data_IF_399337049775
#
_entry.id   IF_399337049775
#
_cell.length_a   1.000
_cell.length_b   1.000
_cell.length_c   1.000
_cell.angle_alpha   90.00
_cell.angle_beta   90.00
_cell.angle_gamma   90.00
#
_symmetry.space_group_name_H-M   'P 1'
#
loop_
_entity.id
_entity.type
_entity.pdbx_description
1 polymer ?
#
# COMPACT_ATOMS: atom_id res chain seq x y z
N UNK A 1 -17.08 11.90 24.31
CA UNK A 1 -16.28 10.97 23.41
C UNK A 1 -15.57 11.36 22.31
N UNK A 2 -13.90 11.22 22.48
CA UNK A 2 -13.39 12.12 21.46
C UNK A 2 -13.24 11.83 20.06
N UNK A 3 -13.20 12.52 19.17
CA UNK A 3 -13.04 12.84 17.67
C UNK A 3 -11.61 12.06 17.43
N UNK A 4 -11.98 11.04 16.80
CA UNK A 4 -10.74 9.92 16.03
C UNK A 4 -9.93 10.85 15.01
N UNK A 5 -8.67 11.62 15.18
CA UNK A 5 -8.07 12.14 14.17
C UNK A 5 -7.31 11.46 13.72
N UNK A 6 -7.49 11.55 12.01
CA UNK A 6 -7.42 10.43 10.87
C UNK A 6 -5.49 10.57 10.88
N UNK A 7 -5.00 10.05 11.91
CA UNK A 7 -3.30 10.22 11.14
C UNK A 7 -3.26 10.03 9.90
N UNK A 8 -2.53 10.67 9.17
CA UNK A 8 -1.72 9.76 8.13
C UNK A 8 -0.71 9.17 8.06
N UNK A 9 -0.05 9.15 6.76
CA UNK A 9 1.23 8.21 6.67
C UNK A 9 2.56 8.41 6.53
N UNK A 10 3.47 8.30 7.36
CA UNK A 10 5.19 8.63 7.33
C UNK A 10 5.66 7.94 6.48
N UNK A 11 6.36 8.37 5.51
CA UNK A 11 7.28 7.92 4.46
C UNK A 11 8.55 9.14 4.81
N UNK A 12 9.66 8.52 5.19
CA UNK A 12 11.04 8.99 5.51
C UNK A 12 11.82 9.00 4.00
N UNK A 13 11.00 9.94 3.07
CA UNK A 13 11.61 9.90 1.87
C UNK A 13 12.03 11.62 1.82
N UNK A 14 13.29 12.22 1.63
CA UNK A 14 13.88 13.47 1.19
C UNK A 14 13.02 13.69 -0.51
N UNK A 15 12.57 12.43 -0.88
CA UNK A 15 12.42 12.80 -2.52
C UNK A 15 10.69 12.11 -2.56
N UNK A 16 9.78 13.28 -3.19
CA UNK A 16 8.31 12.93 -2.98
C UNK A 16 7.98 11.19 -3.47
N UNK A 17 7.16 10.94 -3.25
CA UNK A 17 7.11 9.41 -3.97
C UNK A 17 5.59 8.42 -3.91
N UNK A 18 5.52 7.90 -4.56
CA UNK A 18 3.70 6.92 -4.06
C UNK A 18 4.19 5.56 -3.15
N UNK A 19 3.00 5.73 -2.00
CA UNK A 19 3.50 4.51 -1.32
C UNK A 19 1.98 3.78 -0.78
N UNK A 20 2.48 2.17 -1.68
CA UNK A 20 1.16 1.57 -1.58
C UNK A 20 1.28 0.57 -0.19
N UNK A 21 0.15 0.82 0.76
CA UNK A 21 0.15 0.21 2.63
C UNK A 21 -0.82 -0.94 2.35
N UNK A 22 0.15 -2.45 2.32
CA UNK A 22 -0.80 -3.46 2.55
C UNK A 22 -0.72 -4.16 3.41
N UNK A 23 -2.08 -4.26 4.85
CA UNK A 23 -2.05 -5.37 5.74
C UNK A 23 -2.98 -5.09 6.71
N UNK A 24 -3.29 -5.79 7.68
CA UNK A 24 -4.76 -6.15 8.47
C UNK A 24 -5.55 -5.07 9.10
N UNK A 25 -6.68 -5.35 8.83
CA UNK A 25 -7.83 -4.30 9.15
C UNK A 25 -7.91 -3.92 10.72
N UNK A 26 -7.30 -4.51 11.83
CA UNK A 26 -6.71 -4.46 13.16
C UNK A 26 -6.16 -3.56 13.35
N UNK A 27 -4.99 -3.45 12.50
CA UNK A 27 -3.97 -2.69 12.79
C UNK A 27 -4.39 -0.78 12.58
N UNK A 28 -4.37 -0.47 14.24
CA UNK A 28 -4.39 0.89 14.61
C UNK A 28 -3.14 1.59 14.39
N UNK A 29 -2.86 1.31 13.40
CA UNK A 29 -0.95 1.86 13.53
C UNK A 29 -1.60 3.17 13.05
N UNK A 30 -0.54 4.22 13.48
CA UNK A 30 -0.47 5.24 12.61
C UNK A 30 0.73 5.34 12.17
N UNK A 31 0.52 5.73 10.82
CA UNK A 31 2.18 6.09 9.65
C UNK A 31 1.47 8.27 10.31
N UNK A 32 2.25 8.93 9.66
CA UNK A 32 2.17 10.43 9.78
C UNK A 32 2.25 11.27 8.63
N UNK A 33 2.80 12.32 8.37
CA UNK A 33 3.05 12.58 6.81
C UNK A 33 4.28 13.99 6.61
N UNK A 34 5.01 13.40 6.35
CA UNK A 34 6.52 14.66 5.95
C UNK A 34 7.07 14.40 4.94
N UNK A 35 6.18 14.82 4.03
CA UNK A 35 6.22 15.52 2.49
C UNK A 35 5.46 15.01 1.47
N UNK A 36 5.07 15.44 0.19
CA UNK A 36 4.45 15.71 -0.92
C UNK A 36 4.45 14.05 -1.55
N UNK A 37 3.67 13.06 -0.65
CA UNK A 37 4.12 12.00 -0.85
C UNK A 37 2.45 11.21 -0.88
N UNK A 38 2.45 10.48 -2.56
CA UNK A 38 0.98 10.10 -2.18
C UNK A 38 0.67 8.84 -1.93
N UNK A 39 -0.93 8.33 -1.22
CA UNK A 39 -0.31 7.35 -0.16
C UNK A 39 -1.57 6.30 -0.02
N UNK A 40 -1.85 5.57 -0.64
CA UNK A 40 -2.86 4.26 -0.60
C UNK A 40 -3.06 2.90 -0.13
N UNK A 41 -3.53 3.32 0.65
CA UNK A 41 -3.98 2.23 1.89
C UNK A 41 -5.02 1.21 1.38
N UNK A 42 -4.74 -0.29 1.82
CA UNK A 42 -5.07 -1.27 0.85
C UNK A 42 -5.23 -2.39 2.25
N UNK A 43 -6.52 -2.03 3.03
CA UNK A 43 -7.17 -3.24 3.95
C UNK A 43 -7.33 -4.65 3.51
N UNK A 44 -6.66 -5.26 4.30
CA UNK A 44 -7.26 -6.71 4.39
C UNK A 44 -7.88 -7.20 5.30
N UNK A 45 -8.99 -7.96 5.13
CA UNK A 45 -10.44 -8.32 6.39
C UNK A 45 -10.16 -9.96 6.35
N UNK A 46 -10.72 -10.09 7.64
CA UNK A 46 -11.07 -11.86 7.34
C UNK A 46 -11.64 -12.22 6.52
N UNK A 47 -12.55 -11.83 5.74
CA UNK A 47 -13.52 -12.51 4.55
C UNK A 47 -12.79 -12.50 3.52
N UNK A 48 -12.08 -11.94 3.19
CA UNK A 48 -10.81 -11.73 2.12
C UNK A 48 -9.80 -13.12 2.23
N UNK A 49 -9.44 -13.39 3.53
CA UNK A 49 -8.36 -14.41 3.79
C UNK A 49 -9.49 -15.74 3.80
N UNK A 50 -10.33 -15.62 4.39
CA UNK A 50 -11.30 -17.06 4.51
C UNK A 50 -12.08 -17.75 3.39
N UNK A 51 -12.39 -16.32 2.47
CA UNK A 51 -13.02 -16.91 1.38
C UNK A 51 -12.19 -16.19 -0.45
N UNK A 52 -11.26 -17.01 -0.52
CA UNK A 52 -10.87 -16.75 -1.29
C UNK A 52 -11.26 -16.09 -3.24
N UNK A 53 -12.03 -15.88 -3.40
CA UNK A 53 -13.21 -15.65 -4.33
C UNK A 53 -13.41 -13.85 -4.22
N UNK A 54 -13.43 -13.53 -2.75
CA UNK A 54 -13.59 -12.02 -2.12
C UNK A 54 -12.40 -11.63 -2.20
N UNK A 55 -11.10 -12.16 -1.46
CA UNK A 55 -9.97 -11.87 -1.59
C UNK A 55 -9.22 -11.29 -3.57
N UNK A 56 -9.50 -12.47 -4.21
CA UNK A 56 -9.59 -12.14 -5.60
C UNK A 56 -10.28 -10.97 -6.29
N UNK A 57 -11.37 -10.74 -5.88
CA UNK A 57 -12.13 -9.79 -6.29
C UNK A 57 -11.59 -8.16 -5.34
N UNK A 58 -11.53 -8.28 -4.45
CA UNK A 58 -11.28 -6.84 -3.48
C UNK A 58 -10.11 -6.46 -4.43
N UNK A 59 -8.64 -7.45 -4.81
CA UNK A 59 -7.59 -7.32 -5.24
C UNK A 59 -7.78 -6.53 -6.58
N UNK A 60 -8.48 -7.06 -7.11
CA UNK A 60 -8.77 -6.33 -8.22
C UNK A 60 -9.45 -4.83 -8.24
N UNK A 61 -10.14 -4.67 -7.69
CA UNK A 61 -10.72 -3.30 -7.45
C UNK A 61 -9.21 -2.22 -6.85
N UNK A 62 -8.72 -2.93 -5.94
CA UNK A 62 -7.52 -2.36 -5.05
C UNK A 62 -6.35 -1.72 -6.20
N UNK A 63 -6.41 -3.09 -7.99
CA UNK A 63 -5.15 -3.17 -8.78
C UNK A 63 -5.72 -1.50 -9.77
N UNK A 64 -6.92 -1.39 -9.93
CA UNK A 64 -7.16 -0.35 -10.13
C UNK A 64 -7.14 1.13 -9.85
N UNK A 65 -7.01 0.94 -8.79
CA UNK A 65 -6.60 2.10 -7.84
C UNK A 65 -5.13 2.54 -7.58
N UNK A 66 -4.57 1.36 -7.55
CA UNK A 66 -2.87 1.57 -7.49
C UNK A 66 -2.53 1.64 -9.01
N UNK A 67 -3.30 1.57 -10.72
CA UNK A 67 -3.25 1.77 -11.90
C UNK A 67 -3.83 3.30 -11.76
N UNK A 68 -4.68 3.59 -10.96
CA UNK A 68 -5.12 5.35 -10.90
C UNK A 68 -4.18 5.85 -10.42
N UNK A 69 -3.46 5.69 -8.86
CA UNK A 69 -2.35 6.43 -8.32
C UNK A 69 -1.37 6.52 -9.06
N UNK A 70 -0.88 5.60 -10.26
CA UNK A 70 0.43 5.25 -10.91
C UNK A 70 0.13 6.41 -12.03
N UNK A 71 -0.97 6.31 -12.46
CA UNK A 71 -0.98 7.60 -13.79
C UNK A 71 -1.48 8.75 -13.21
N UNK A 72 -1.91 9.35 -12.06
CA UNK A 72 -2.47 10.37 -11.39
C UNK A 72 -0.73 10.91 -11.05
N UNK A 73 0.30 10.40 -10.96
CA UNK A 73 1.53 10.91 -10.52
C UNK A 73 2.29 10.36 -10.77
N UNK A 74 2.98 10.44 -12.60
CA UNK A 74 3.76 9.95 -13.22
C UNK A 74 5.00 10.23 -13.06
N UNK A 75 6.13 9.49 -12.93
CA UNK A 75 7.33 9.65 -12.47
C UNK A 75 7.82 9.58 -11.35
N UNK A 76 7.02 9.45 -10.16
CA UNK A 76 6.83 9.12 -8.53
C UNK A 76 7.50 7.40 -8.33
N UNK A 77 8.82 7.70 -7.85
CA UNK A 77 8.87 6.28 -7.25
C UNK A 77 7.97 5.78 -6.51
N UNK A 78 7.71 4.54 -6.70
CA UNK A 78 6.47 3.74 -5.58
C UNK A 78 7.20 2.89 -4.58
N UNK A 79 6.95 2.57 -3.46
CA UNK A 79 7.40 1.47 -2.43
C UNK A 79 6.19 1.00 -1.65
N UNK A 80 5.86 -0.70 -2.13
CA UNK A 80 5.10 -1.12 -1.39
C UNK A 80 5.53 -1.16 0.22
N UNK A 81 4.74 -1.20 0.81
CA UNK A 81 5.00 -1.37 2.42
C UNK A 81 3.85 -2.95 3.06
N UNK A 82 4.47 -4.33 2.70
CA UNK A 82 3.17 -5.24 3.10
C UNK A 82 3.95 -5.45 4.40
N UNK A 83 2.89 -5.80 5.60
CA UNK A 83 2.72 -5.92 6.94
C UNK A 83 1.59 -7.26 7.28
N UNK A 84 1.61 -8.32 8.04
CA UNK A 84 1.14 -8.62 8.62
C UNK A 84 0.61 -9.96 7.60
N UNK A 85 0.67 -11.17 8.40
CA UNK A 85 -0.21 -12.17 7.51
C UNK A 85 -0.99 -11.86 6.09
N UNK A 86 -2.03 -11.28 6.67
CA UNK A 86 -2.82 -10.93 6.31
C UNK A 86 -2.44 -9.66 4.71
N UNK A 87 -1.42 -9.27 4.98
CA UNK A 87 -1.22 -8.11 4.03
C UNK A 87 -0.26 -8.94 2.69
N UNK A 88 0.50 -10.14 3.09
CA UNK A 88 0.87 -10.78 2.65
C UNK A 88 0.13 -11.90 1.57
N UNK A 89 -1.04 -12.01 1.93
CA UNK A 89 -1.74 -12.47 1.11
C UNK A 89 -2.45 -11.92 0.51
N UNK A 90 -2.98 -10.76 0.28
CA UNK A 90 -3.31 -9.89 -0.09
C UNK A 90 -2.74 -9.07 -1.23
N UNK A 91 -0.99 -8.93 -0.87
CA UNK A 91 -0.14 -8.62 -1.73
C UNK A 91 -0.09 -9.89 -3.42
N UNK A 92 0.04 -11.05 -2.67
CA UNK A 92 0.18 -11.86 -3.20
C UNK A 92 -1.26 -12.01 -4.69
N UNK A 93 -2.15 -11.79 -3.79
CA UNK A 93 -3.72 -11.57 -4.79
C UNK A 93 -3.87 -10.21 -5.51
N UNK A 94 -3.14 -9.48 -5.21
CA UNK A 94 -2.85 -8.09 -6.11
C UNK A 94 -1.76 -8.12 -6.89
N UNK A 95 -0.79 -8.97 -6.87
CA UNK A 95 0.46 -9.13 -7.74
C UNK A 95 -0.27 -10.04 -9.29
N UNK A 96 -1.14 -11.09 -8.60
CA UNK A 96 -1.75 -11.96 -9.60
C UNK A 96 -2.93 -11.33 -10.56
N UNK A 97 -3.32 -10.12 -9.90
CA UNK A 97 -4.31 -9.45 -10.42
C UNK A 97 -3.80 -8.51 -11.30
N UNK A 98 -2.33 -7.87 -11.39
CA UNK A 98 -1.99 -7.23 -11.57
C UNK A 98 -1.60 -7.80 -13.04
N UNK A 99 -0.85 -8.91 -13.08
CA UNK A 99 -0.77 -10.01 -14.66
C UNK A 99 -1.96 -9.53 -15.42
N UNK A 100 -3.30 -10.24 -14.36
CA UNK A 100 -4.11 -10.40 -15.31
C UNK A 100 -4.47 -9.26 -15.74
N UNK A 101 -4.75 -8.53 -14.83
CA UNK A 101 -5.70 -7.48 -15.57
C UNK A 101 -5.74 -5.64 -16.18
N UNK A 102 -3.68 -5.51 -15.88
CA UNK A 102 -2.86 -4.58 -16.30
C UNK A 102 -2.55 -4.54 -18.12
N UNK A 103 -2.93 -3.78 -18.76
CA UNK A 103 -1.92 -3.91 -20.12
C UNK A 103 -0.74 -4.26 -19.87
N UNK A 104 -0.03 -5.07 -20.64
CA UNK A 104 1.37 -4.84 -21.09
C UNK A 104 2.48 -4.01 -20.59
N UNK A 105 2.05 -2.90 -21.16
CA UNK A 105 2.92 -1.91 -20.83
C UNK A 105 3.08 -0.56 -19.44
N UNK A 106 1.57 -0.44 -19.40
CA UNK A 106 0.99 -0.65 -17.87
C UNK A 106 1.50 -0.73 -16.81
N UNK A 107 1.41 -2.51 -16.75
CA UNK A 107 2.59 -2.70 -15.82
C UNK A 107 3.91 -2.73 -15.76
N UNK A 108 4.38 -3.06 -17.11
CA UNK A 108 6.13 -2.92 -17.00
C UNK A 108 6.24 -1.21 -16.70
N UNK A 109 5.16 -0.49 -16.70
CA UNK A 109 5.82 0.95 -16.23
C UNK A 109 5.77 0.91 -14.93
N UNK A 110 4.81 0.31 -14.56
CA UNK A 110 4.67 0.70 -12.70
C UNK A 110 5.34 -0.27 -12.71
N UNK A 111 5.75 -1.51 -12.98
CA UNK A 111 6.85 -2.19 -12.25
C UNK A 111 8.35 -1.40 -12.48
N UNK A 112 8.90 -0.49 -13.76
CA UNK A 112 9.77 -0.17 -13.32
C UNK A 112 10.15 1.48 -12.37
N UNK A 113 8.82 1.76 -12.12
CA UNK A 113 8.61 3.02 -10.38
C UNK A 113 8.60 1.90 -9.65
N UNK A 114 8.86 1.09 -9.40
CA UNK A 114 8.85 0.36 -7.83
C UNK A 114 10.50 0.37 -7.61
N UNK A 115 10.58 1.30 -6.67
CA UNK A 115 12.10 1.28 -5.86
C UNK A 115 12.46 0.60 -4.86
N UNK A 116 11.60 0.02 -4.09
CA UNK A 116 11.14 -1.08 -3.19
C UNK A 116 10.04 -1.52 -2.82
N UNK A 117 10.54 -2.31 -2.16
CA UNK A 117 9.30 -3.56 -1.55
C UNK A 117 9.82 -3.77 0.11
N UNK A 118 8.84 -3.39 1.27
CA UNK A 118 9.27 -3.60 2.51
C UNK A 118 8.51 -4.14 2.94
N UNK A 119 8.51 -5.31 3.89
CA UNK A 119 8.21 -6.52 4.31
C UNK A 119 8.52 -6.69 6.12
N UNK A 120 7.31 -6.44 6.83
CA UNK A 120 7.20 -6.11 7.90
C UNK A 120 6.18 -7.12 8.90
N UNK A 121 6.65 -7.71 9.91
CA UNK A 121 6.02 -8.51 11.07
C UNK A 121 4.25 -7.79 11.40
N UNK A 122 4.77 -6.86 11.74
CA UNK A 122 3.69 -6.05 12.27
C UNK A 122 3.79 -4.17 11.49
N UNK A 123 2.94 -3.71 12.07
CA UNK A 123 2.71 -2.06 10.99
C UNK A 123 4.19 -1.26 12.14
N UNK A 124 4.63 -0.96 11.88
CA UNK A 124 5.59 0.01 12.65
C UNK A 124 4.83 0.88 12.60
N UNK A 125 4.74 1.10 14.58
CA UNK A 125 4.71 2.63 15.34
C UNK A 125 5.46 3.72 14.60
N UNK A 126 5.27 4.15 14.31
CA UNK A 126 6.83 5.22 13.96
C UNK A 126 6.28 6.83 14.71
N UNK A 127 6.56 7.28 15.56
CA UNK A 127 6.43 8.82 16.13
C UNK A 127 7.26 9.48 15.26
N UNK A 128 7.21 10.91 15.71
CA UNK A 128 7.88 11.95 15.36
C UNK A 128 9.39 11.85 15.65
N UNK A 129 9.17 11.59 16.77
CA UNK A 129 11.14 11.41 17.33
C UNK A 129 11.60 10.23 16.57
N UNK A 130 11.37 9.34 15.97
CA UNK A 130 11.91 7.95 14.66
C UNK A 130 11.95 8.86 13.60
N UNK A 131 11.03 9.83 13.22
CA UNK A 131 11.06 10.25 11.70
C UNK A 131 12.61 11.11 11.44
N UNK A 132 13.40 11.77 12.38
CA UNK A 132 14.07 12.60 12.25
C UNK A 132 15.54 12.07 11.76
N UNK A 133 16.28 11.30 10.99
CA UNK A 133 17.09 10.68 10.53
C UNK A 133 17.57 11.35 8.83
#
# INVERSE_FOLDING_TARGET
MAAWSVARPVILSRVACRVVIVGWTGSSARYLSNGAHEVLILRTSVSMVLYRWRGMAAAAEDVKRIEHLHHGTPGLPTVFHIFSTGGYMKAAAIWQQMERLLPPDTRHSLLADIQGIIFDSAPAIVTEDVAVL
#
